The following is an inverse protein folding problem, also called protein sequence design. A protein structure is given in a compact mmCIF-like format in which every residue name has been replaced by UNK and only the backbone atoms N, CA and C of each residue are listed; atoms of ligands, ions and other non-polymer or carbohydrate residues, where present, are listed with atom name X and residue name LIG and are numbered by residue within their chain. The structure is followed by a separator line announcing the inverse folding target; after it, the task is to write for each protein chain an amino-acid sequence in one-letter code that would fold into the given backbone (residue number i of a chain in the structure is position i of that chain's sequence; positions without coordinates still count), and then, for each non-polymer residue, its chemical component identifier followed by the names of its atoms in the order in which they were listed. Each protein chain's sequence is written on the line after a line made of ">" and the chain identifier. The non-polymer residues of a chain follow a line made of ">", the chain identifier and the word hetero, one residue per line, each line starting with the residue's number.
data_IF_540070534067
#
_entry.id   IF_540070534067
#
_cell.length_a   1.000
_cell.length_b   1.000
_cell.length_c   1.000
_cell.angle_alpha   90.00
_cell.angle_beta   90.00
_cell.angle_gamma   90.00
#
_symmetry.space_group_name_H-M   'P 1'
#
loop_
_entity.id
_entity.type
_entity.pdbx_description
1 polymer ?
#
# COMPACT_ATOMS: atom_id res chain seq x y z
N UNK A 1 -29.72 0.62 -3.85
CA UNK A 1 -29.36 1.16 -2.12
C UNK A 1 -28.72 2.34 -1.94
N UNK A 2 -29.01 3.34 -1.56
CA UNK A 2 -27.86 4.17 -0.91
C UNK A 2 -27.20 4.02 0.09
N UNK A 3 -25.86 4.74 0.04
CA UNK A 3 -24.43 3.88 0.71
C UNK A 3 -23.89 5.99 1.49
N UNK A 4 -24.11 5.57 2.80
CA UNK A 4 -23.75 6.67 3.17
C UNK A 4 -21.35 7.34 2.60
N UNK A 5 -21.20 6.33 3.26
CA UNK A 5 -19.36 6.24 2.84
C UNK A 5 -19.59 5.39 1.85
N UNK A 6 -19.15 5.56 0.22
CA UNK A 6 -19.02 4.87 -0.75
C UNK A 6 -17.58 5.07 -1.16
N UNK A 7 -16.62 4.29 -1.78
CA UNK A 7 -15.65 4.29 -2.26
C UNK A 7 -14.85 5.50 -2.88
N UNK A 8 -15.90 6.27 -3.76
CA UNK A 8 -15.46 6.96 -4.62
C UNK A 8 -15.69 8.40 -3.82
N UNK A 9 -16.53 8.83 -2.48
CA UNK A 9 -16.44 9.96 -1.68
C UNK A 9 -15.11 9.56 -0.81
N UNK A 10 -14.32 8.47 -0.63
CA UNK A 10 -13.01 8.16 -0.24
C UNK A 10 -12.24 8.78 -0.94
N UNK A 11 -12.23 8.28 -2.49
CA UNK A 11 -11.48 9.01 -3.01
C UNK A 11 -11.29 10.42 -3.73
N UNK A 12 -12.72 11.44 -3.62
CA UNK A 12 -12.59 12.75 -3.20
C UNK A 12 -11.90 12.87 -2.59
N UNK A 13 -12.06 12.26 -0.81
CA UNK A 13 -11.40 12.92 -0.15
C UNK A 13 -10.00 12.80 0.09
N UNK A 14 -9.88 11.82 -0.53
CA UNK A 14 -8.05 11.55 -0.44
C UNK A 14 -7.44 12.44 -1.65
N UNK A 15 -8.01 12.49 -2.40
CA UNK A 15 -7.82 13.69 -3.93
C UNK A 15 -7.93 15.11 -3.46
N UNK A 16 -8.78 15.41 -2.38
CA UNK A 16 -9.02 16.80 -1.73
C UNK A 16 -7.47 16.92 -0.95
N UNK A 17 -7.23 16.31 0.05
CA UNK A 17 -6.13 15.87 0.89
C UNK A 17 -5.11 16.63 0.06
N UNK A 18 -4.46 15.56 -1.16
CA UNK A 18 -3.35 15.75 -2.01
C UNK A 18 -3.70 16.97 -2.75
N UNK A 19 -4.57 17.40 -3.01
CA UNK A 19 -5.00 19.04 -3.83
C UNK A 19 -4.22 20.19 -2.45
N UNK A 20 -4.48 20.12 -1.28
CA UNK A 20 -4.07 20.58 -0.17
C UNK A 20 -2.43 20.75 0.28
N UNK A 21 -1.69 19.82 -0.07
CA UNK A 21 -0.07 19.45 -0.42
C UNK A 21 -0.08 20.01 -1.26
N UNK A 22 -0.53 19.75 -2.82
CA UNK A 22 -0.21 20.87 -4.05
C UNK A 22 0.07 22.24 -4.16
N UNK A 23 -0.82 23.32 -3.20
CA UNK A 23 -1.23 24.18 -3.04
C UNK A 23 -0.16 24.36 -1.67
N UNK A 24 0.24 23.63 -0.85
CA UNK A 24 1.39 24.16 0.33
C UNK A 24 2.85 24.34 -0.14
N UNK A 25 3.22 23.05 -1.59
CA UNK A 25 4.15 22.81 -1.92
C UNK A 25 4.25 23.88 -2.88
N UNK A 26 3.47 24.16 -3.50
CA UNK A 26 3.53 25.67 -4.21
C UNK A 26 3.77 27.07 -3.53
N UNK A 27 3.91 27.31 -2.43
CA UNK A 27 3.82 28.04 -1.59
C UNK A 27 5.39 28.26 -0.76
N UNK A 28 6.13 26.94 -0.91
CA UNK A 28 7.24 26.69 0.01
C UNK A 28 8.23 27.13 -1.19
N UNK A 29 8.96 28.74 -0.88
CA UNK A 29 9.91 29.01 -2.08
C UNK A 29 11.37 28.09 -1.92
N UNK A 30 11.04 28.10 -0.69
CA UNK A 30 12.74 26.91 -0.28
C UNK A 30 13.20 26.07 -0.88
N UNK A 31 11.86 24.91 -1.60
CA UNK A 31 12.07 24.34 -2.29
C UNK A 31 12.36 24.07 -3.59
N UNK A 32 13.28 23.95 -3.86
CA UNK A 32 13.63 24.39 -5.41
C UNK A 32 12.89 23.48 -6.49
N UNK A 33 12.44 22.40 -6.10
CA UNK A 33 12.09 21.41 -6.80
C UNK A 33 10.33 21.44 -6.63
N UNK A 34 10.10 22.71 -6.09
CA UNK A 34 8.35 23.29 -5.91
C UNK A 34 7.64 22.92 -7.17
N UNK A 35 7.54 23.17 -8.22
CA UNK A 35 7.17 23.20 -9.78
C UNK A 35 6.27 21.77 -9.77
N UNK A 36 7.70 20.49 -9.85
CA UNK A 36 8.25 19.68 -10.35
C UNK A 36 7.23 18.42 -9.46
N UNK A 37 7.51 18.94 -7.85
CA UNK A 37 6.85 18.03 -7.06
C UNK A 37 5.25 18.58 -6.98
N UNK A 38 5.08 19.98 -7.20
CA UNK A 38 3.54 20.07 -6.98
C UNK A 38 3.04 19.43 -8.32
N UNK A 39 3.72 19.71 -9.37
CA UNK A 39 2.97 18.45 -10.07
C UNK A 39 3.16 17.14 -10.32
N UNK A 40 3.88 15.79 -9.61
CA UNK A 40 3.74 14.65 -9.37
C UNK A 40 2.63 15.22 -8.31
N UNK A 41 2.39 15.70 -7.47
CA UNK A 41 1.23 15.60 -6.09
C UNK A 41 -0.11 15.97 -7.04
N UNK A 42 -0.49 16.91 -8.00
CA UNK A 42 -1.18 17.59 -8.78
C UNK A 42 -1.89 16.04 -9.47
N UNK A 43 -0.85 15.59 -10.44
CA UNK A 43 -1.75 14.62 -11.35
C UNK A 43 -1.47 13.24 -10.47
N UNK A 44 -1.31 12.66 -9.17
CA UNK A 44 -1.63 11.95 -8.17
C UNK A 44 -2.63 12.42 -7.79
N UNK A 45 -2.83 13.27 -7.22
CA UNK A 45 -4.63 13.44 -6.42
C UNK A 45 -5.18 13.60 -7.30
N UNK A 46 -4.94 14.14 -8.20
CA UNK A 46 -6.26 14.62 -9.88
C UNK A 46 -6.70 13.53 -10.43
N UNK A 47 -5.94 11.96 -10.32
CA UNK A 47 -6.17 10.79 -10.74
C UNK A 47 -7.39 10.57 -9.73
N UNK A 48 -7.40 11.08 -8.25
CA UNK A 48 -8.47 10.12 -7.42
C UNK A 48 -9.75 11.19 -7.71
N UNK A 49 -9.42 12.64 -7.90
CA UNK A 49 -10.53 13.52 -8.13
C UNK A 49 -11.21 13.56 -9.20
N UNK A 50 -10.46 13.06 -9.99
CA UNK A 50 -11.60 13.54 -11.33
C UNK A 50 -11.62 12.08 -12.51
N UNK A 51 -11.14 10.70 -11.60
CA UNK A 51 -10.56 9.58 -12.82
C UNK A 51 -12.02 8.65 -12.84
N UNK A 52 -12.82 8.93 -12.21
CA UNK A 52 -14.63 8.45 -12.38
C UNK A 52 -15.41 9.66 -13.08
N UNK A 53 -15.10 10.86 -13.24
CA UNK A 53 -15.45 11.74 -14.16
C UNK A 53 -14.79 11.55 -15.54
N UNK A 54 -14.07 11.80 -15.49
CA UNK A 54 -12.94 11.25 -16.68
C UNK A 54 -13.62 9.88 -17.60
N UNK A 55 -13.64 8.83 -16.50
CA UNK A 55 -14.69 7.85 -17.12
C UNK A 55 -15.82 8.08 -18.07
N UNK A 56 -17.02 8.82 -16.97
CA UNK A 56 -17.95 8.85 -17.26
C UNK A 56 -18.00 9.90 -18.64
N UNK A 57 -17.10 10.71 -18.65
CA UNK A 57 -17.42 12.09 -19.84
C UNK A 57 -16.48 11.69 -21.02
N UNK A 58 -15.60 11.40 -21.24
CA UNK A 58 -14.43 11.01 -21.74
C UNK A 58 -14.62 9.59 -22.54
N UNK A 59 -15.48 8.23 -21.42
CA UNK A 59 -15.68 6.91 -22.03
C UNK A 59 -13.93 6.71 -21.79
N UNK A 60 -14.22 5.19 -21.16
CA UNK A 60 -13.60 4.11 -20.68
C UNK A 60 -12.27 4.55 -21.65
N UNK A 61 -11.68 4.69 -22.90
CA UNK A 61 -11.06 4.65 -24.05
C UNK A 61 -9.63 5.62 -23.28
N UNK A 62 -10.35 6.58 -23.52
CA UNK A 62 -9.72 7.84 -23.82
C UNK A 62 -9.35 8.16 -21.76
N UNK A 63 -9.96 8.07 -20.79
CA UNK A 63 -9.42 8.55 -19.87
C UNK A 63 -8.81 7.52 -19.53
N UNK A 64 -8.65 6.21 -19.40
CA UNK A 64 -7.78 5.27 -18.96
C UNK A 64 -6.29 5.39 -20.17
N UNK A 65 -6.47 6.38 -21.33
CA UNK A 65 -5.40 6.71 -22.02
C UNK A 65 -4.57 7.77 -21.07
N UNK A 66 -5.33 8.91 -20.25
CA UNK A 66 -5.21 9.77 -19.54
C UNK A 66 -4.40 9.70 -18.52
N UNK A 67 -5.15 8.92 -17.75
CA UNK A 67 -4.48 8.22 -16.75
C UNK A 67 -3.38 7.48 -17.08
N UNK A 68 -3.23 6.77 -17.31
CA UNK A 68 -1.64 6.50 -17.82
C UNK A 68 -0.90 6.92 -18.48
N UNK A 69 -0.88 8.32 -19.03
CA UNK A 69 0.07 8.82 -19.48
C UNK A 69 0.51 9.82 -18.04
N UNK A 70 -0.73 9.79 -17.33
CA UNK A 70 -0.67 10.46 -15.89
C UNK A 70 0.58 9.94 -15.11
N UNK A 71 -0.09 8.32 -15.15
CA UNK A 71 1.04 7.71 -13.97
C UNK A 71 2.53 7.90 -14.55
N UNK A 72 2.61 7.51 -16.36
CA UNK A 72 4.38 7.49 -16.32
C UNK A 72 4.48 8.82 -16.46
N UNK A 73 3.97 9.94 -16.55
CA UNK A 73 4.81 11.73 -15.95
C UNK A 73 5.32 11.20 -14.46
N UNK A 74 4.30 11.05 -13.63
CA UNK A 74 4.75 10.80 -12.13
C UNK A 74 5.90 10.06 -11.96
N UNK A 75 5.99 8.82 -13.12
CA UNK A 75 6.99 7.93 -12.97
C UNK A 75 8.10 8.35 -13.43
N UNK A 76 8.02 9.05 -14.44
CA UNK A 76 9.55 10.14 -14.66
C UNK A 76 10.07 11.17 -14.28
N UNK A 77 9.30 11.58 -13.55
CA UNK A 77 9.62 12.87 -12.32
C UNK A 77 9.92 12.55 -11.42
N UNK A 78 9.71 10.62 -10.87
CA UNK A 78 10.08 9.97 -9.58
C UNK A 78 11.51 9.80 -10.09
N UNK A 79 11.60 9.25 -11.60
CA UNK A 79 12.95 8.40 -11.83
C UNK A 79 14.29 9.30 -12.04
N UNK A 80 13.64 10.36 -13.05
CA UNK A 80 14.58 11.72 -12.98
C UNK A 80 15.07 12.46 -11.32
N UNK A 81 14.26 11.85 -10.27
CA UNK A 81 14.91 12.74 -9.28
C UNK A 81 14.29 14.25 -9.11
N UNK A 82 13.09 14.40 -9.88
CA UNK A 82 12.67 16.09 -9.85
C UNK A 82 11.55 15.60 -8.43
N UNK A 83 11.24 15.45 -7.79
CA UNK A 83 10.39 15.39 -6.45
C UNK A 83 11.20 15.71 -5.62
N UNK A 84 11.33 16.98 -5.06
CA UNK A 84 11.95 17.26 -3.69
C UNK A 84 11.06 17.22 -2.27
N UNK A 85 11.93 17.34 -1.28
CA UNK A 85 11.09 18.09 0.16
C UNK A 85 11.59 19.12 0.15
N UNK A 86 9.78 19.77 0.88
CA UNK A 86 10.22 21.12 1.57
C UNK A 86 10.97 21.22 2.92
N UNK A 87 11.12 22.68 3.29
CA UNK A 87 11.90 23.30 4.62
C UNK A 87 10.59 22.83 5.69
N UNK A 88 10.58 22.57 6.65
CA UNK A 88 9.91 21.71 7.74
C UNK A 88 10.68 22.48 9.03
N UNK A 89 10.01 23.34 9.85
CA UNK A 89 10.36 23.81 11.08
C UNK A 89 9.71 22.73 11.83
N UNK A 90 11.04 22.02 12.67
CA UNK A 90 10.84 20.78 13.44
C UNK A 90 10.37 21.38 14.83
N UNK A 91 9.98 20.51 15.78
CA UNK A 91 10.19 20.75 17.64
C UNK A 91 11.80 20.74 17.69
N UNK A 92 11.68 21.45 18.49
CA UNK A 92 12.92 21.18 19.39
C UNK A 92 13.27 19.76 20.12
N UNK A 93 14.10 18.93 19.81
CA UNK A 93 14.00 17.78 21.07
C UNK A 93 14.34 17.88 21.93
N UNK A 94 14.11 19.02 23.11
CA UNK A 94 13.58 19.41 24.39
C UNK A 94 11.69 19.14 24.17
N UNK A 95 11.13 19.81 22.99
CA UNK A 95 9.97 19.68 23.07
C UNK A 95 9.55 18.19 23.03
N UNK A 96 10.11 17.17 22.19
CA UNK A 96 9.84 15.81 21.53
C UNK A 96 9.78 14.91 22.73
N UNK A 97 11.28 15.52 23.57
CA UNK A 97 11.20 14.48 24.60
C UNK A 97 10.46 14.60 26.06
N UNK A 98 9.76 16.09 26.27
CA UNK A 98 8.90 16.19 27.01
C UNK A 98 7.28 15.57 26.41
N UNK A 99 6.75 15.85 25.49
CA UNK A 99 5.79 15.85 24.78
C UNK A 99 5.76 13.52 24.63
N UNK A 100 7.05 13.14 24.34
CA UNK A 100 7.16 11.65 25.15
C UNK A 100 7.03 11.37 26.43
N UNK A 101 7.65 12.32 27.33
CA UNK A 101 7.53 12.04 28.34
C UNK A 101 6.10 12.01 28.77
N UNK A 102 5.71 12.97 28.39
CA UNK A 102 3.72 13.39 28.95
C UNK A 102 2.99 11.88 28.19
N UNK A 103 3.12 11.89 27.16
CA UNK A 103 2.21 10.90 26.13
C UNK A 103 2.56 9.68 26.46
N UNK A 104 3.74 9.15 26.66
CA UNK A 104 4.28 7.42 27.13
C UNK A 104 3.27 6.74 25.92
N UNK A 105 3.06 5.69 26.80
CA UNK A 105 2.42 4.33 25.58
C UNK A 105 0.78 5.22 24.77
N UNK A 106 0.49 6.29 25.38
CA UNK A 106 -0.58 6.58 24.91
C UNK A 106 -0.62 6.61 23.24
N UNK A 107 0.55 7.41 22.66
CA UNK A 107 1.12 7.57 21.43
C UNK A 107 0.91 6.40 20.77
N UNK A 108 0.61 5.16 20.82
CA UNK A 108 0.26 4.10 20.05
C UNK A 108 -1.38 3.79 20.10
N UNK A 109 -2.13 5.07 20.77
CA UNK A 109 -3.50 4.54 20.11
C UNK A 109 -3.91 5.08 19.38
N UNK A 110 -3.37 6.13 18.53
CA UNK A 110 -3.79 6.34 17.16
C UNK A 110 -3.79 5.66 16.19
N UNK A 111 -2.13 4.88 16.15
CA UNK A 111 -2.23 3.75 15.73
C UNK A 111 -2.82 2.54 15.62
N UNK A 112 -3.07 2.21 16.90
CA UNK A 112 -3.91 1.13 17.39
C UNK A 112 -5.64 1.17 16.52
N UNK A 113 -5.74 2.21 16.24
CA UNK A 113 -7.25 2.73 16.31
C UNK A 113 -7.23 2.08 14.15
N UNK A 114 -6.26 2.44 13.86
CA UNK A 114 -6.27 2.03 12.47
C UNK A 114 -7.21 0.36 12.30
N UNK A 115 -6.50 -0.68 12.54
CA UNK A 115 -6.59 -1.85 12.31
C UNK A 115 -7.69 -1.81 13.37
N UNK A 116 -7.91 -1.92 14.29
CA UNK A 116 -9.14 -1.88 15.44
C UNK A 116 -10.13 -1.54 14.61
N UNK A 117 -10.47 -0.25 14.27
CA UNK A 117 -12.02 0.40 13.89
C UNK A 117 -11.51 -0.60 12.29
N UNK A 118 -11.14 -0.56 11.57
CA UNK A 118 -11.36 -1.30 10.35
C UNK A 118 -11.54 -2.64 10.86
N UNK A 119 -11.29 -3.49 11.11
CA UNK A 119 -11.57 -4.82 11.91
C UNK A 119 -13.29 -4.94 12.16
N UNK A 120 -13.96 -3.92 13.07
CA UNK A 120 -14.65 -3.85 13.77
C UNK A 120 -15.65 -3.48 12.66
N UNK A 121 -15.42 -2.33 11.74
CA UNK A 121 -16.18 -1.99 10.41
C UNK A 121 -16.46 -2.60 9.65
N UNK A 122 -15.45 -3.76 9.20
CA UNK A 122 -14.98 -4.75 8.30
C UNK A 122 -16.50 -6.31 8.81
N UNK A 123 -16.60 -6.49 10.44
CA UNK A 123 -17.26 -7.68 11.27
C UNK A 123 -18.23 -7.23 11.35
N UNK A 124 -18.81 -6.02 12.11
CA UNK A 124 -19.97 -5.47 12.78
C UNK A 124 -20.75 -4.73 11.29
N UNK A 125 -19.87 -4.00 10.94
CA UNK A 125 -21.02 -2.75 9.89
C UNK A 125 -20.97 -3.56 8.67
N UNK A 126 -21.31 -5.08 8.51
CA UNK A 126 -21.28 -5.83 7.30
C UNK A 126 -23.01 -5.74 6.83
N UNK A 127 -23.62 -5.23 5.85
CA UNK A 127 -25.31 -5.00 6.27
C UNK A 127 -25.89 -4.26 6.99
N UNK A 128 -24.72 -3.68 7.28
CA UNK A 128 -26.03 -2.12 8.71
C UNK A 128 -26.33 -1.28 7.79
N UNK A 129 -27.76 -0.98 7.75
CA UNK A 129 -28.25 0.10 7.56
C UNK A 129 -29.38 0.88 8.39
N UNK A 130 -29.36 2.32 7.98
CA UNK A 130 -30.33 2.96 8.73
C UNK A 130 -30.86 3.66 8.19
N UNK A 131 -32.53 3.52 8.67
CA UNK A 131 -33.53 4.30 7.04
C UNK A 131 -33.34 3.82 5.89
N UNK A 132 -32.72 2.44 5.80
CA UNK A 132 -32.62 1.87 3.91
C UNK A 132 -31.26 2.31 3.78
N UNK A 133 -30.34 2.90 4.40
CA UNK A 133 -29.21 3.99 3.81
C UNK A 133 -28.20 2.80 4.06
N UNK A 134 -27.26 2.19 3.29
CA UNK A 134 -25.83 2.03 4.14
C UNK A 134 -24.90 2.52 5.06
N UNK A 135 -24.36 1.90 5.87
CA UNK A 135 -23.23 3.22 6.89
C UNK A 135 -22.16 3.16 5.74
N UNK A 136 -21.89 1.83 4.87
CA UNK A 136 -20.71 1.71 4.40
C UNK A 136 -20.85 0.99 3.06
N UNK A 137 -19.79 1.02 2.24
CA UNK A 137 -19.80 0.54 0.66
C UNK A 137 -19.59 -1.29 1.01
N UNK A 138 -20.70 -1.32 0.49
CA UNK A 138 -20.41 -3.00 0.53
C UNK A 138 -19.60 -4.00 -0.33
N UNK A 139 -19.60 -3.21 -1.61
CA UNK A 139 -18.41 -3.99 -2.20
C UNK A 139 -16.95 -3.66 -1.82
N UNK A 140 -16.80 -2.57 -1.80
CA UNK A 140 -15.43 -2.45 -0.44
C UNK A 140 -15.41 -1.99 0.88
N UNK A 141 -16.29 -2.68 1.43
CA UNK A 141 -16.42 -2.55 2.93
C UNK A 141 -14.84 -2.28 3.74
N UNK A 142 -13.70 -3.13 3.74
CA UNK A 142 -12.43 -3.50 4.20
C UNK A 142 -11.98 -1.86 3.76
N UNK A 143 -11.85 -1.80 2.31
CA UNK A 143 -11.18 -0.12 2.28
C UNK A 143 -12.18 1.23 3.01
N UNK A 144 -13.72 0.99 2.91
CA UNK A 144 -14.45 2.28 3.13
C UNK A 144 -14.03 2.32 5.11
N UNK A 145 -14.22 1.44 5.65
CA UNK A 145 -13.77 0.63 7.12
C UNK A 145 -12.55 1.32 7.95
N UNK A 146 -11.22 1.13 6.57
CA UNK A 146 -10.02 1.51 6.90
C UNK A 146 -9.70 3.31 6.61
N UNK A 147 -10.67 3.67 5.60
CA UNK A 147 -10.63 5.43 5.34
C UNK A 147 -11.61 6.17 7.18
N UNK A 148 -12.85 5.06 7.64
CA UNK A 148 -13.26 5.75 8.52
C UNK A 148 -12.56 5.46 9.97
N UNK A 149 -11.39 4.51 9.67
CA UNK A 149 -10.15 4.18 10.94
C UNK A 149 -9.19 5.13 10.60
N UNK A 150 -8.67 5.86 10.07
CA UNK A 150 -7.76 6.72 9.63
C UNK A 150 -8.30 8.17 10.07
N UNK A 151 -9.58 8.83 9.92
CA UNK A 151 -9.86 9.70 10.21
C UNK A 151 -10.30 9.43 11.65
N UNK A 152 -10.81 8.67 12.57
CA UNK A 152 -10.79 8.07 14.18
C UNK A 152 -9.71 8.52 14.31
N UNK A 153 -8.34 7.79 13.23
CA UNK A 153 -6.91 7.86 14.19
C UNK A 153 -6.45 9.29 14.33
N UNK A 154 -6.79 10.25 13.22
CA UNK A 154 -6.46 11.77 12.94
C UNK A 154 -6.77 12.38 14.15
N UNK A 155 -8.17 12.21 14.94
CA UNK A 155 -9.06 12.47 15.34
C UNK A 155 -8.26 12.84 16.97
N UNK A 156 -8.09 10.95 17.23
CA UNK A 156 -7.46 10.53 18.24
C UNK A 156 -6.38 11.02 18.71
N UNK A 157 -5.10 11.57 17.15
CA UNK A 157 -3.89 11.86 17.53
C UNK A 157 -4.09 13.36 18.27
N UNK A 158 -5.22 13.89 17.16
CA UNK A 158 -5.11 15.58 17.85
C UNK A 158 -6.08 15.85 18.68
N UNK A 159 -6.62 14.97 19.11
CA UNK A 159 -7.04 14.89 21.20
C UNK A 159 -5.99 14.71 21.68
N UNK A 160 -5.21 13.70 22.00
CA UNK A 160 -3.86 13.52 22.41
C UNK A 160 -3.16 14.40 22.36
N UNK A 161 -2.85 15.15 21.40
CA UNK A 161 -1.21 15.94 20.91
C UNK A 161 -1.72 17.23 21.61
N UNK A 162 -3.48 17.59 21.91
CA UNK A 162 -3.85 19.13 21.83
C UNK A 162 -3.21 19.95 20.59
N UNK A 163 -2.63 19.55 19.90
CA UNK A 163 -2.45 20.37 18.54
C UNK A 163 -3.17 20.85 18.22
N UNK A 164 -2.89 21.98 16.65
CA UNK A 164 -3.64 23.07 16.18
C UNK A 164 -3.91 22.00 15.09
N UNK A 165 -5.24 22.15 14.25
CA UNK A 165 -4.85 21.35 12.94
C UNK A 165 -4.70 21.66 11.64
N UNK A 166 -3.94 23.09 11.94
CA UNK A 166 -2.76 23.55 10.72
C UNK A 166 -1.29 22.75 10.98
N UNK A 167 -1.15 22.89 12.59
CA UNK A 167 0.02 21.82 12.58
C UNK A 167 -0.16 20.64 12.08
N UNK A 168 -1.20 19.93 12.31
CA UNK A 168 -1.16 18.50 12.02
C UNK A 168 -1.03 18.64 10.45
N UNK A 169 -1.68 19.12 9.60
CA UNK A 169 -1.85 19.40 8.42
C UNK A 169 0.26 19.32 7.48
N UNK A 170 0.41 20.45 8.65
CA UNK A 170 2.09 20.87 8.11
C UNK A 170 2.92 19.74 8.10
N UNK A 171 2.21 18.63 9.44
CA UNK A 171 3.41 17.49 9.87
C UNK A 171 2.85 16.41 8.83
N UNK A 172 1.49 16.19 8.55
CA UNK A 172 1.22 15.52 7.18
C UNK A 172 2.20 15.67 6.26
N UNK A 173 2.39 17.06 5.48
CA UNK A 173 3.26 17.12 4.61
C UNK A 173 4.22 17.13 4.60
N UNK A 174 4.91 16.82 5.79
CA UNK A 174 6.48 16.89 5.83
C UNK A 174 6.33 15.05 5.82
N UNK A 175 5.71 13.80 6.22
CA UNK A 175 5.24 13.14 6.18
C UNK A 175 5.39 12.13 4.66
N UNK A 176 4.04 13.08 3.94
CA UNK A 176 4.35 12.84 2.58
C UNK A 176 5.53 13.06 2.11
N UNK A 177 5.94 14.34 2.28
CA UNK A 177 7.19 14.20 1.50
C UNK A 177 8.57 13.75 1.60
N UNK A 178 8.32 13.16 2.85
CA UNK A 178 9.40 11.97 3.44
C UNK A 178 8.92 10.82 2.79
N UNK A 179 7.79 10.11 2.33
CA UNK A 179 7.71 9.57 1.58
C UNK A 179 7.39 9.48 0.03
N UNK A 180 7.39 10.31 -0.91
CA UNK A 180 8.42 11.41 -1.43
C UNK A 180 7.59 10.60 -2.99
N UNK A 181 8.63 9.81 -3.35
CA UNK A 181 8.48 9.31 -4.70
C UNK A 181 7.82 7.73 -4.61
N UNK A 182 8.07 6.84 -3.33
CA UNK A 182 7.77 5.89 -3.34
C UNK A 182 6.13 5.62 -3.11
N UNK A 183 5.09 6.43 -3.23
CA UNK A 183 3.79 6.63 -3.13
C UNK A 183 3.33 5.97 -4.16
N UNK A 184 4.30 6.21 -5.44
CA UNK A 184 3.82 5.29 -6.65
C UNK A 184 4.17 3.58 -6.59
N UNK A 185 5.00 3.08 -6.04
CA UNK A 185 5.46 2.04 -6.18
C UNK A 185 4.23 1.09 -5.61
N UNK A 186 3.55 1.31 -5.08
CA UNK A 186 2.36 0.05 -5.01
C UNK A 186 1.54 -0.15 -6.16
N UNK A 187 1.32 1.18 -7.22
CA UNK A 187 0.54 1.12 -8.26
C UNK A 187 1.06 0.64 -9.13
N UNK A 188 2.34 1.11 -9.24
CA UNK A 188 3.55 0.96 -10.23
C UNK A 188 3.46 -0.81 -10.59
N UNK A 189 3.63 -1.63 -9.63
CA UNK A 189 4.04 -2.67 -9.11
C UNK A 189 2.39 -3.93 -9.56
N UNK A 190 1.32 -3.05 -9.23
CA UNK A 190 -0.16 -3.50 -9.19
C UNK A 190 -0.44 -3.64 -10.93
N UNK A 191 0.16 -2.43 -11.56
CA UNK A 191 0.25 -2.80 -13.10
C UNK A 191 0.95 -3.67 -13.99
N UNK A 192 2.25 -3.60 -13.23
CA UNK A 192 2.75 -4.86 -13.54
C UNK A 192 2.49 -6.15 -13.46
N UNK A 193 1.90 -6.38 -12.20
CA UNK A 193 0.83 -7.81 -12.62
C UNK A 193 0.21 -8.11 -13.52
N UNK A 194 -0.80 -6.52 -13.71
CA UNK A 194 -1.53 -7.00 -15.11
C UNK A 194 -1.06 -7.36 -16.24
N UNK A 195 0.14 -6.76 -16.76
CA UNK A 195 1.21 -6.72 -17.70
C UNK A 195 1.26 -8.02 -17.84
N UNK A 196 1.87 -9.22 -16.33
CA UNK A 196 1.99 -10.71 -16.50
C UNK A 196 1.25 -11.51 -16.99
N UNK A 197 -0.07 -10.77 -16.59
CA UNK A 197 -1.24 -11.57 -16.33
C UNK A 197 -1.88 -11.52 -17.91
N UNK A 198 -1.50 -10.46 -19.03
CA UNK A 198 -1.58 -10.50 -20.34
C UNK A 198 -0.89 -10.82 -21.22
N UNK A 199 0.50 -11.07 -20.66
CA UNK A 199 1.56 -11.98 -21.29
C UNK A 199 1.25 -13.27 -21.05
N UNK A 200 0.76 -13.96 -20.39
CA UNK A 200 0.46 -15.40 -19.89
C UNK A 200 1.76 -15.72 -19.37
N UNK A 201 2.11 -14.94 -18.49
CA UNK A 201 3.41 -15.18 -18.01
C UNK A 201 3.11 -16.54 -17.13
N UNK A 202 2.23 -16.51 -16.26
CA UNK A 202 1.75 -17.86 -15.52
C UNK A 202 2.15 -19.11 -16.21
N UNK A 203 1.47 -19.43 -17.85
CA UNK A 203 1.99 -20.42 -18.41
C UNK A 203 3.41 -20.79 -18.86
N UNK A 204 4.25 -20.18 -18.87
CA UNK A 204 5.63 -19.81 -19.03
C UNK A 204 6.59 -20.46 -17.47
N UNK A 205 6.11 -19.95 -16.46
CA UNK A 205 5.87 -20.54 -15.10
C UNK A 205 5.89 -22.18 -14.85
N UNK A 206 4.09 -21.96 -15.52
CA UNK A 206 3.98 -23.34 -15.26
C UNK A 206 4.69 -24.67 -15.95
N UNK A 207 5.59 -24.14 -17.20
CA UNK A 207 6.02 -25.16 -18.51
C UNK A 207 7.19 -25.36 -17.61
N UNK A 208 8.07 -23.91 -16.95
CA UNK A 208 9.28 -24.48 -16.39
C UNK A 208 9.11 -24.96 -14.81
N UNK A 209 8.17 -25.01 -14.02
CA UNK A 209 7.87 -26.16 -13.00
C UNK A 209 7.52 -27.23 -13.47
N UNK A 210 7.09 -27.99 -14.13
CA UNK A 210 6.59 -29.26 -14.65
C UNK A 210 7.83 -29.93 -15.44
N UNK A 211 9.29 -29.00 -15.49
CA UNK A 211 10.28 -29.61 -15.75
C UNK A 211 11.34 -29.84 -14.82
N UNK A 212 10.48 -29.25 -13.71
CA UNK A 212 11.62 -29.58 -12.84
C UNK A 212 11.06 -30.68 -11.08
N UNK A 213 9.15 -30.67 -11.65
CA UNK A 213 8.83 -31.13 -10.47
C UNK A 213 8.48 -31.74 -11.02
N UNK A 214 7.92 -32.86 -9.94
CA UNK A 214 6.33 -33.90 -10.51
C UNK A 214 5.23 -33.35 -10.06
N UNK A 215 3.97 -33.29 -10.89
CA UNK A 215 2.98 -32.81 -10.60
C UNK A 215 2.34 -33.73 -9.71
N UNK A 216 2.46 -34.74 -9.53
CA UNK A 216 1.72 -35.64 -8.15
C UNK A 216 2.34 -35.45 -6.79
N UNK A 217 4.05 -34.70 -6.77
CA UNK A 217 4.40 -34.49 -5.38
C UNK A 217 3.37 -33.18 -4.98
N UNK A 218 2.53 -33.13 -4.11
CA UNK A 218 1.86 -32.13 -3.28
C UNK A 218 2.78 -31.39 -2.68
N UNK A 219 3.49 -31.91 -1.73
CA UNK A 219 4.66 -31.26 -0.85
C UNK A 219 5.40 -30.32 -1.59
N UNK A 220 6.14 -31.13 -2.39
CA UNK A 220 6.93 -29.97 -3.14
C UNK A 220 6.32 -28.86 -3.78
N UNK A 221 5.24 -29.02 -4.71
CA UNK A 221 4.71 -28.10 -5.07
C UNK A 221 4.44 -26.50 -4.37
N UNK A 222 4.25 -27.23 -3.24
CA UNK A 222 3.25 -26.38 -1.80
C UNK A 222 4.43 -25.40 -1.56
N UNK A 223 5.95 -26.03 -1.43
CA UNK A 223 7.38 -25.71 -1.23
C UNK A 223 7.75 -24.90 -2.44
N UNK A 224 7.52 -25.29 -3.72
CA UNK A 224 8.01 -24.22 -4.53
C UNK A 224 7.17 -22.72 -4.70
N UNK A 225 5.92 -23.34 -4.73
CA UNK A 225 4.79 -22.06 -4.37
C UNK A 225 5.25 -21.14 -3.28
N UNK A 226 5.55 -21.71 -2.35
CA UNK A 226 6.05 -20.72 -1.29
C UNK A 226 7.13 -20.10 -1.23
N UNK A 227 8.20 -20.93 -1.55
CA UNK A 227 9.25 -20.15 -1.90
C UNK A 227 9.60 -19.16 -3.08
N UNK A 228 8.69 -19.63 -3.78
CA UNK A 228 9.02 -18.87 -5.23
C UNK A 228 7.99 -17.83 -5.24
N UNK A 229 7.07 -17.58 -4.30
CA UNK A 229 6.23 -16.50 -4.08
C UNK A 229 7.37 -15.89 -3.23
N UNK A 230 8.19 -15.84 -1.88
CA UNK A 230 9.19 -15.57 -1.58
C UNK A 230 10.27 -14.72 -2.28
N UNK A 231 10.80 -15.31 -3.38
CA UNK A 231 12.40 -15.25 -3.60
C UNK A 231 11.64 -14.04 -5.45
N UNK A 232 10.38 -14.71 -5.76
CA UNK A 232 9.81 -13.57 -6.78
C UNK A 232 9.95 -11.97 -5.58
N UNK A 233 9.56 -12.18 -4.80
CA UNK A 233 8.80 -10.95 -4.32
C UNK A 233 9.75 -10.28 -4.00
N UNK A 234 11.31 -11.03 -3.53
CA UNK A 234 12.33 -10.07 -2.89
C UNK A 234 13.20 -9.60 -4.38
N UNK A 235 12.56 -10.27 -5.73
CA UNK A 235 13.02 -9.42 -6.48
C UNK A 235 12.71 -8.16 -7.08
N UNK A 236 11.05 -9.02 -7.23
CA UNK A 236 9.96 -7.52 -7.69
C UNK A 236 9.69 -6.52 -6.31
N UNK A 237 9.99 -6.71 -5.24
CA UNK A 237 9.73 -5.81 -3.58
C UNK A 237 8.35 -5.80 -3.78
N UNK A 238 7.34 -6.29 -4.06
CA UNK A 238 5.89 -6.86 -3.43
C UNK A 238 5.47 -7.84 -4.17
N UNK A 239 4.40 -8.23 -2.53
CA UNK A 239 3.93 -9.67 -2.85
C UNK A 239 2.77 -9.36 -4.11
N UNK A 240 1.94 -8.38 -4.23
CA UNK A 240 0.58 -7.94 -5.50
C UNK A 240 1.60 -8.51 -6.59
N UNK A 241 2.73 -8.14 -6.93
CA UNK A 241 3.33 -8.44 -7.95
C UNK A 241 3.51 -9.61 -8.90
N UNK A 242 3.98 -10.23 -7.90
CA UNK A 242 4.00 -11.55 -7.54
C UNK A 242 3.19 -13.10 -7.51
N UNK A 243 1.83 -12.47 -7.03
CA UNK A 243 0.78 -13.24 -6.51
C UNK A 243 0.04 -13.91 -7.95
N UNK A 244 -0.26 -12.59 -8.98
CA UNK A 244 -0.68 -13.14 -10.20
C UNK A 244 0.13 -14.41 -11.29
N UNK A 245 1.74 -13.80 -11.03
CA UNK A 245 2.26 -15.05 -11.72
C UNK A 245 2.24 -15.90 -11.15
N UNK A 246 2.84 -16.49 -10.19
CA UNK A 246 3.02 -17.61 -9.23
C UNK A 246 1.40 -18.35 -9.00
N UNK A 247 0.12 -17.52 -8.61
CA UNK A 247 -0.84 -18.39 -8.44
C UNK A 247 -1.21 -18.78 -9.83
N UNK A 248 -1.42 -18.47 -11.27
CA UNK A 248 -1.27 -18.51 -12.44
C UNK A 248 -0.86 -19.76 -13.02
N UNK A 249 0.71 -19.48 -12.54
CA UNK A 249 1.58 -21.07 -12.88
C UNK A 249 1.67 -22.00 -12.13
N UNK A 250 1.37 -21.96 -11.16
CA UNK A 250 1.61 -22.92 -9.89
C UNK A 250 0.32 -23.45 -9.21
N UNK A 251 -0.41 -22.28 -8.45
CA UNK A 251 -1.19 -22.94 -7.31
C UNK A 251 -2.43 -23.02 -8.28
N UNK A 252 -2.62 -22.49 -9.27
CA UNK A 252 -4.15 -23.04 -9.94
C UNK A 252 -3.77 -24.02 -10.86
N UNK A 253 -2.96 -24.22 -11.95
CA UNK A 253 -2.58 -25.43 -12.53
C UNK A 253 -2.76 -27.10 -11.40
N UNK A 254 -1.60 -26.62 -10.41
CA UNK A 254 -1.78 -28.05 -9.64
C UNK A 254 -2.15 -28.16 -8.64
N UNK A 255 -2.23 -26.93 -7.69
CA UNK A 255 -2.33 -27.39 -6.05
C UNK A 255 -3.95 -27.33 -5.93
N UNK A 256 -4.58 -26.19 -7.01
CA UNK A 256 -5.90 -26.15 -7.05
C UNK A 256 -6.77 -27.51 -7.60
N UNK A 257 -6.05 -27.30 -9.02
CA UNK A 257 -6.87 -28.26 -10.23
C UNK A 257 -6.19 -29.54 -9.92
N UNK A 258 -5.17 -30.43 -10.00
CA UNK A 258 -4.63 -31.39 -9.47
C UNK A 258 -4.71 -31.65 -8.17
N UNK A 259 -4.72 -31.48 -7.18
CA UNK A 259 -4.81 -31.51 -6.04
C UNK A 259 -6.28 -30.97 -5.04
N UNK A 260 -6.97 -30.30 -5.75
CA UNK A 260 -8.16 -30.21 -5.14
C UNK A 260 -7.77 -28.82 -4.36
N UNK A 261 -6.84 -28.76 -3.83
CA UNK A 261 -6.75 -27.62 -2.94
C UNK A 261 -7.79 -26.86 -2.76
N UNK A 262 -8.38 -26.20 -1.36
CA UNK A 262 -9.12 -25.05 -1.26
C UNK A 262 -8.82 -23.66 -1.52
N UNK A 263 -9.04 -23.18 -2.73
CA UNK A 263 -8.51 -21.81 -3.28
C UNK A 263 -8.49 -20.76 -2.02
N UNK A 264 -9.14 -20.76 -1.47
CA UNK A 264 -9.13 -19.55 -0.42
C UNK A 264 -7.78 -19.49 0.25
N UNK A 265 -8.18 -20.48 1.59
CA UNK A 265 -6.67 -20.68 2.25
C UNK A 265 -5.58 -20.55 1.27
N UNK A 266 -5.51 -21.75 0.35
CA UNK A 266 -4.26 -21.62 -0.25
C UNK A 266 -3.97 -20.28 -1.11
N UNK A 267 -4.39 -19.75 -1.56
CA UNK A 267 -3.46 -18.82 -2.14
C UNK A 267 -3.62 -17.45 -1.08
N UNK A 268 -4.12 -17.55 0.19
CA UNK A 268 -4.22 -16.11 1.54
C UNK A 268 -2.47 -16.44 1.93
N UNK A 269 -1.79 -18.01 1.90
CA UNK A 269 -1.02 -18.71 2.33
C UNK A 269 0.15 -18.15 1.58
N UNK A 270 -0.24 -18.18 -0.08
CA UNK A 270 0.91 -17.72 -0.79
C UNK A 270 0.86 -16.30 -0.65
N UNK A 271 0.20 -15.16 -0.76
CA UNK A 271 0.19 -14.07 -0.60
C UNK A 271 1.07 -13.94 0.73
N UNK A 272 0.56 -14.47 1.96
CA UNK A 272 1.92 -14.57 3.40
C UNK A 272 3.40 -15.12 3.26
N UNK A 273 3.48 -16.37 2.46
CA UNK A 273 4.96 -16.20 1.92
C UNK A 273 5.52 -15.46 0.97
N UNK A 274 4.51 -14.57 0.13
CA UNK A 274 5.13 -13.45 -0.70
C UNK A 274 5.41 -12.04 0.18
N UNK A 275 4.57 -12.13 1.04
CA UNK A 275 5.05 -10.73 1.94
C UNK A 275 6.51 -11.03 3.37
N UNK A 276 6.55 -12.52 3.28
CA UNK A 276 7.84 -13.01 4.26
C UNK A 276 9.31 -12.47 3.39
N UNK A 277 8.69 -12.75 1.68
CA UNK A 277 9.89 -12.13 0.57
C UNK A 277 10.13 -10.72 0.80
N UNK A 278 8.82 -9.69 1.32
CA UNK A 278 8.90 -8.43 1.39
C UNK A 278 9.81 -7.97 2.44
N UNK A 279 9.49 -8.63 3.47
CA UNK A 279 10.33 -7.84 4.78
C UNK A 279 12.06 -8.34 4.55
N UNK A 280 12.10 -9.28 3.60
CA UNK A 280 14.05 -9.88 3.32
C UNK A 280 14.44 -8.90 2.41
N UNK A 281 14.09 -7.95 1.85
CA UNK A 281 14.25 -7.15 0.46
C UNK A 281 14.47 -5.47 0.70
N UNK A 282 15.43 -4.92 0.65
CA UNK A 282 15.32 -3.52 0.04
C UNK A 282 14.30 -3.21 -0.54
N UNK A 283 14.45 -3.79 -2.00
CA UNK A 283 13.07 -3.36 -2.98
C UNK A 283 11.63 -3.07 -2.24
N UNK A 284 11.36 -4.01 -1.35
CA UNK A 284 10.13 -3.37 -0.67
C UNK A 284 10.63 -1.92 0.16
N UNK A 285 10.81 -1.06 -0.29
CA UNK A 285 11.34 0.18 0.03
C UNK A 285 10.28 0.52 0.72
N UNK A 286 9.24 0.66 1.01
CA UNK A 286 8.28 1.31 1.80
C UNK A 286 8.05 0.62 3.20
N UNK A 287 8.30 -0.89 2.86
CA UNK A 287 8.15 -1.46 3.94
C UNK A 287 9.92 -1.62 5.27
N UNK A 288 10.51 -1.10 4.65
CA UNK A 288 12.11 -1.63 5.05
C UNK A 288 12.87 -0.48 5.31
N UNK A 289 13.22 0.41 3.80
CA UNK A 289 14.06 1.91 4.03
C UNK A 289 13.18 3.00 4.47
N UNK A 290 11.77 3.00 3.97
CA UNK A 290 11.06 4.50 4.69
C UNK A 290 11.07 4.17 6.11
N UNK A 291 10.72 2.90 6.92
CA UNK A 291 10.67 3.11 8.00
C UNK A 291 12.27 3.38 8.80
N UNK A 292 13.37 2.81 7.96
CA UNK A 292 14.56 3.35 8.58
C UNK A 292 14.97 4.94 8.50
N UNK A 293 13.93 5.51 7.60
CA UNK A 293 14.78 6.85 7.37
C UNK A 293 13.57 7.90 8.23
N UNK A 294 12.74 7.23 8.71
CA UNK A 294 11.78 7.60 9.68
C UNK A 294 11.51 8.02 10.81
N UNK A 295 12.50 6.13 11.30
CA UNK A 295 13.10 5.89 12.68
C UNK A 295 14.42 7.04 12.66
N UNK A 296 15.32 7.71 11.77
CA UNK A 296 16.56 8.19 11.98
C UNK A 296 17.89 7.22 12.25
N UNK A 297 17.29 5.49 11.60
CA UNK A 297 18.48 4.68 11.82
C UNK A 297 19.53 4.52 11.05
N UNK A 298 21.23 4.84 11.88
CA UNK A 298 22.43 4.80 11.03
C UNK A 298 22.18 3.81 10.16
N UNK A 299 22.27 2.54 10.31
CA UNK A 299 21.77 1.62 9.16
C UNK A 299 20.57 1.42 8.62
N UNK A 300 20.43 2.13 7.32
CA UNK A 300 19.27 1.92 6.74
C UNK A 300 18.61 0.43 6.13
N UNK A 301 19.91 -0.66 6.40
CA UNK A 301 19.30 -2.33 5.96
C UNK A 301 18.87 -2.73 7.88
N UNK A 302 19.27 -2.09 8.55
CA UNK A 302 18.33 -2.82 10.16
C UNK A 302 17.83 -3.03 10.09
N UNK A 303 16.14 -2.58 9.80
CA UNK A 303 14.98 -3.45 9.52
C UNK A 303 15.31 -4.51 9.17
N UNK A 304 15.10 -4.47 8.07
CA UNK A 304 15.63 -5.83 7.00
C UNK A 304 16.52 -7.24 8.27
N UNK A 305 17.38 -6.27 8.35
CA UNK A 305 18.28 -7.53 9.16
C UNK A 305 17.46 -7.95 11.06
N UNK A 306 16.69 -7.17 11.21
CA UNK A 306 15.64 -7.64 12.66
C UNK A 306 15.08 -8.58 12.09
N UNK A 307 14.08 -8.50 10.70
CA UNK A 307 12.98 -8.93 10.01
C UNK A 307 13.15 -10.32 9.69
N UNK A 308 14.65 -10.79 9.19
CA UNK A 308 14.90 -11.88 8.59
C UNK A 308 14.48 -13.33 9.18
N UNK A 309 14.88 -13.05 10.45
CA UNK A 309 14.77 -14.55 11.17
C UNK A 309 12.90 -14.68 11.23
N UNK A 310 12.56 -13.56 11.49
CA UNK A 310 10.63 -14.12 11.62
C UNK A 310 10.16 -13.76 10.39
N UNK A 311 10.91 -14.00 9.37
CA UNK A 311 10.07 -13.78 7.78
C UNK A 311 10.61 -15.31 7.66
N UNK A 312 12.00 -15.63 7.60
CA UNK A 312 12.24 -17.43 7.53
C UNK A 312 11.47 -18.44 8.34
N UNK A 313 11.00 -18.09 9.72
CA UNK A 313 10.60 -18.81 10.72
C UNK A 313 8.70 -18.96 10.25
N UNK A 314 8.40 -17.69 9.55
CA UNK A 314 7.05 -17.34 9.07
C UNK A 314 6.75 -18.60 7.90
N UNK A 315 8.18 -18.31 6.82
CA UNK A 315 8.01 -18.64 6.06
C UNK A 315 7.64 -20.63 5.44
N UNK A 316 8.87 -21.33 6.85
CA UNK A 316 8.35 -22.81 6.82
C UNK A 316 7.19 -22.70 7.49
N UNK A 317 6.15 -21.66 8.28
CA UNK A 317 5.28 -22.28 8.61
C UNK A 317 4.37 -22.07 7.73
N UNK A 318 4.02 -21.21 6.59
CA UNK A 318 3.71 -21.17 6.15
C UNK A 318 3.74 -22.64 5.02
N UNK A 319 4.57 -23.37 4.90
CA UNK A 319 4.83 -24.41 3.95
C UNK A 319 4.39 -25.43 4.37
N UNK A 320 3.93 -25.67 6.04
CA UNK A 320 3.14 -26.67 6.40
C UNK A 320 1.74 -26.57 6.92
N UNK A 321 1.03 -25.35 6.53
CA UNK A 321 -0.42 -24.80 6.69
C UNK A 321 -1.12 -25.60 5.30
#
# INVERSE_FOLDING_TARGET
>A
MMTLITINRVYYLIGFVVMLLVVMTLRDRANPKRFTTALFWFLFGGIFLFGDLMVQELGKSLAYRIIGGSVIVIALLAGFGLVGKGHYKMASDEERVASSNRLKNWLFLPALMIPVVTVIGTLFLKGVSIGGVYLLDQKQLTLAALCVACVAAILTGWWLTKGTPLHAIRQSRRLVDTIGWAVILPQMLAMLGGVFVAANTGDSVQKVVSLFVNPDNRFMLVVIYCVGMALFTMIMGNAFAAFPVLSAGIALPFLINVHHGNPAPLLAIGMYAGYCGTLMTPMAANFNIVPAALLELKDKYQVIKIQIPTALTLLVVNVFL
#
